data_IF_117897802917
#
_entry.id   IF_117897802917
#
_cell.length_a   1.000
_cell.length_b   1.000
_cell.length_c   1.000
_cell.angle_alpha   90.00
_cell.angle_beta   90.00
_cell.angle_gamma   90.00
#
_symmetry.space_group_name_H-M   'P 1'
#
loop_
_entity.id
_entity.type
_entity.pdbx_description
1 polymer ?
#
# COMPACT_ATOMS: atom_id res chain seq x y z
N UNK A 1 4.99 -4.23 12.38
CA UNK A 1 3.95 -5.19 11.73
C UNK A 1 3.80 -5.17 10.38
N UNK A 2 4.42 -3.80 10.20
CA UNK A 2 3.85 -3.25 8.57
C UNK A 2 4.74 -4.00 7.66
N UNK A 3 5.61 -5.08 8.02
CA UNK A 3 6.25 -5.85 7.35
C UNK A 3 5.60 -6.98 6.52
N UNK A 4 4.54 -7.09 6.82
CA UNK A 4 3.49 -8.11 5.96
C UNK A 4 2.50 -7.85 5.25
N UNK A 5 2.07 -6.36 5.80
CA UNK A 5 0.79 -6.12 5.35
C UNK A 5 0.31 -4.67 4.83
N UNK A 6 0.04 -4.62 3.89
CA UNK A 6 -0.46 -3.25 3.19
C UNK A 6 -1.59 -2.73 3.97
N UNK A 7 -1.30 -1.80 4.51
CA UNK A 7 -2.19 -0.71 5.53
C UNK A 7 -2.40 0.76 4.68
N UNK A 8 -3.79 1.30 4.81
CA UNK A 8 -3.97 2.51 4.22
C UNK A 8 -5.32 3.13 5.20
N UNK A 9 -4.78 4.37 5.46
CA UNK A 9 -6.33 5.68 6.25
C UNK A 9 -6.62 5.87 5.05
N UNK A 10 -8.18 5.62 5.04
CA UNK A 10 -9.05 6.41 4.30
C UNK A 10 -9.09 8.46 4.14
N UNK A 11 -9.44 8.94 3.75
CA UNK A 11 -9.64 10.12 4.18
C UNK A 11 -10.87 10.11 4.98
N UNK A 12 -12.03 9.15 5.21
CA UNK A 12 -12.95 9.40 5.94
C UNK A 12 -12.83 8.37 7.65
N UNK A 13 -11.45 8.38 7.71
CA UNK A 13 -11.03 7.70 9.09
C UNK A 13 -11.15 6.04 8.42
N UNK A 14 -11.48 5.98 7.86
CA UNK A 14 -11.62 3.90 7.75
C UNK A 14 -10.18 3.60 7.42
N UNK A 15 -9.48 2.32 7.77
CA UNK A 15 -8.50 1.51 7.46
C UNK A 15 -8.83 0.45 6.39
N UNK A 16 -7.97 0.24 5.39
CA UNK A 16 -8.15 -1.10 4.51
C UNK A 16 -6.59 -1.39 4.74
N UNK A 17 -6.94 -2.91 5.16
CA UNK A 17 -5.57 -3.56 5.56
C UNK A 17 -5.60 -5.14 4.45
N UNK A 18 -4.31 -5.43 3.73
CA UNK A 18 -4.08 -6.53 3.02
C UNK A 18 -2.81 -7.21 2.77
N UNK A 19 -2.86 -8.01 2.76
CA UNK A 19 -1.69 -8.98 3.06
C UNK A 19 -0.46 -8.37 2.01
N UNK A 20 0.60 -8.31 1.71
CA UNK A 20 1.56 -7.99 1.00
C UNK A 20 1.69 -8.76 0.04
N UNK A 21 1.22 -10.51 0.39
CA UNK A 21 1.83 -11.84 -0.74
C UNK A 21 1.08 -11.52 -1.84
N UNK A 22 -0.13 -10.98 -1.76
CA UNK A 22 -1.23 -10.63 -2.50
C UNK A 22 -0.75 -9.93 -3.85
N UNK A 23 0.65 -8.95 -3.53
CA UNK A 23 0.95 -8.34 -4.62
C UNK A 23 2.77 -8.54 -4.60
N UNK A 24 2.89 -9.72 -5.07
CA UNK A 24 4.64 -10.19 -5.44
C UNK A 24 5.64 -9.36 -5.84
N UNK A 25 5.04 -8.14 -6.55
CA UNK A 25 6.01 -6.85 -7.03
C UNK A 25 6.27 -6.21 -5.90
N UNK A 26 5.14 -6.24 -4.70
CA UNK A 26 5.32 -4.91 -3.51
C UNK A 26 6.03 -5.72 -2.68
N UNK A 27 5.93 -6.76 -2.36
CA UNK A 27 6.19 -7.81 -1.11
C UNK A 27 8.23 -8.06 -1.70
N UNK A 28 8.81 -8.09 -2.42
CA UNK A 28 9.83 -8.24 -3.11
C UNK A 28 10.44 -6.63 -3.30
N UNK A 29 9.61 -5.40 -2.68
CA UNK A 29 10.50 -3.94 -3.22
C UNK A 29 11.28 -3.93 -1.92
N UNK A 30 11.69 -3.53 -1.92
CA UNK A 30 12.57 -3.00 -0.76
C UNK A 30 11.72 -1.38 -0.13
N UNK A 31 12.56 -1.05 0.92
CA UNK A 31 11.81 0.06 1.60
C UNK A 31 11.99 1.62 0.66
N UNK A 32 13.04 1.56 -0.14
CA UNK A 32 12.99 2.97 -1.14
C UNK A 32 11.65 2.84 -1.94
N UNK A 33 11.83 1.94 -2.71
CA UNK A 33 10.96 1.61 -3.47
C UNK A 33 9.28 1.58 -3.42
N UNK A 34 8.83 0.62 -1.52
CA UNK A 34 7.93 1.05 -1.13
C UNK A 34 7.26 2.49 -0.83
N UNK A 35 8.29 3.15 -0.33
CA UNK A 35 7.97 4.98 -0.17
C UNK A 35 7.97 5.54 -1.25
N UNK A 36 7.66 5.13 -2.50
CA UNK A 36 8.09 5.64 -3.63
C UNK A 36 6.20 5.38 -4.40
N UNK A 37 5.27 5.70 -3.73
CA UNK A 37 4.49 5.41 -3.94
C UNK A 37 3.17 6.85 -4.59
N UNK A 38 2.26 7.10 -5.24
CA UNK A 38 1.34 7.71 -5.59
C UNK A 38 -0.06 7.24 -5.39
N UNK A 39 -0.97 7.90 -5.41
CA UNK A 39 -2.03 8.44 -6.05
C UNK A 39 -2.85 8.19 -7.22
N UNK A 40 -3.69 7.04 -8.00
CA UNK A 40 -3.53 7.44 -8.89
C UNK A 40 -5.53 7.07 -9.46
N UNK A 41 -6.00 7.50 -10.77
CA UNK A 41 -7.25 7.34 -10.68
C UNK A 41 -8.48 8.77 -10.04
N UNK A 42 -7.92 9.75 -9.45
CA UNK A 42 -8.34 11.18 -8.80
C UNK A 42 -8.59 10.44 -7.54
N UNK A 43 -7.73 9.79 -6.69
CA UNK A 43 -7.78 9.24 -5.26
C UNK A 43 -8.26 8.01 -5.25
N UNK A 44 -8.37 7.20 -6.25
CA UNK A 44 -9.17 5.46 -5.84
C UNK A 44 -8.50 4.67 -6.03
N UNK A 45 -7.06 5.21 -6.33
CA UNK A 45 -6.03 3.97 -6.08
C UNK A 45 -4.41 4.25 -5.95
N UNK A 46 -3.60 3.25 -5.40
CA UNK A 46 -2.71 3.73 -4.89
C UNK A 46 -1.37 2.85 -6.34
N UNK A 47 -0.10 3.37 -6.72
CA UNK A 47 0.81 2.62 -7.33
C UNK A 47 1.95 2.99 -6.93
#
# INVERSE_FOLDING_TARGET
MDDVALHLVLADGREVFSPLVWFPTLQNANRAERENWRLIGRGVGVH
#
